data_IF_571476498988
#
_entry.id   IF_571476498988
#
_cell.length_a   1.000
_cell.length_b   1.000
_cell.length_c   1.000
_cell.angle_alpha   90.00
_cell.angle_beta   90.00
_cell.angle_gamma   90.00
#
_symmetry.space_group_name_H-M   'P 1'
#
loop_
_entity.id
_entity.type
_entity.pdbx_description
1 polymer ?
#
# COMPACT_ATOMS: atom_id res chain seq x y z
N UNK A 1 27.15 -1.64 9.37
CA UNK A 1 26.00 -1.18 10.12
C UNK A 1 24.93 -2.15 9.75
N UNK A 2 24.52 -3.02 11.43
CA UNK A 2 23.35 -3.58 10.93
C UNK A 2 22.13 -3.16 10.45
N UNK A 3 21.44 -3.98 9.42
CA UNK A 3 20.13 -3.61 9.11
C UNK A 3 18.62 -4.06 9.65
N UNK A 4 18.26 -3.43 10.96
CA UNK A 4 16.82 -3.70 11.36
C UNK A 4 15.93 -4.35 10.19
N UNK A 5 15.82 -5.42 10.01
CA UNK A 5 14.75 -5.71 9.05
C UNK A 5 13.22 -6.61 10.02
N UNK A 6 12.50 -6.25 9.90
CA UNK A 6 11.10 -6.67 9.96
C UNK A 6 10.53 -7.96 8.93
N UNK A 7 9.77 -8.62 9.58
CA UNK A 7 9.30 -9.89 9.11
C UNK A 7 7.76 -10.21 9.58
N UNK A 8 6.97 -10.93 9.22
CA UNK A 8 5.81 -11.32 8.91
C UNK A 8 5.70 -12.40 9.55
N UNK A 9 4.44 -12.98 10.70
CA UNK A 9 4.72 -14.43 10.77
C UNK A 9 2.91 -14.71 10.42
N UNK A 10 2.35 -16.07 10.32
CA UNK A 10 1.59 -16.53 10.06
C UNK A 10 0.16 -15.83 11.15
N UNK A 11 0.33 -15.64 12.27
CA UNK A 11 -0.91 -15.53 12.86
C UNK A 11 -0.85 -14.04 13.36
N UNK A 12 0.70 -13.65 13.54
CA UNK A 12 0.42 -11.76 14.16
C UNK A 12 1.37 -10.76 13.54
N UNK A 13 0.95 -9.75 14.01
CA UNK A 13 1.90 -8.30 13.54
C UNK A 13 3.46 -8.44 14.61
N UNK A 14 4.15 -8.08 14.68
CA UNK A 14 5.54 -8.34 15.43
C UNK A 14 4.90 -6.55 16.71
N UNK A 15 5.34 -6.86 17.44
CA UNK A 15 4.92 -5.93 18.56
C UNK A 15 4.61 -4.58 18.44
N UNK A 16 5.21 -3.88 17.61
CA UNK A 16 5.21 -2.23 17.36
C UNK A 16 4.40 -2.38 16.25
N UNK A 17 3.76 -3.11 15.89
CA UNK A 17 3.00 -2.72 14.72
C UNK A 17 1.40 -3.16 15.00
N UNK A 18 0.90 -2.01 14.71
CA UNK A 18 -0.88 -2.26 14.94
C UNK A 18 -1.36 -1.89 13.50
N UNK A 19 -2.75 -1.99 12.89
CA UNK A 19 -4.02 -1.77 11.91
C UNK A 19 -4.87 -1.54 12.23
N UNK A 20 -5.69 -1.28 11.35
CA UNK A 20 -7.02 -0.70 10.90
C UNK A 20 -7.59 -1.00 9.71
N UNK A 21 -9.04 -1.90 9.69
CA UNK A 21 -9.35 -2.14 8.85
C UNK A 21 -8.35 -3.78 8.66
N UNK A 22 -8.55 -4.42 7.13
CA UNK A 22 -8.61 -5.61 7.12
C UNK A 22 -7.01 -6.07 6.73
N UNK A 23 -5.95 -6.82 7.58
CA UNK A 23 -5.06 -7.05 7.32
C UNK A 23 -4.93 -8.77 7.56
N UNK A 24 -4.60 -9.34 6.41
CA UNK A 24 -4.54 -10.97 6.77
C UNK A 24 -2.77 -11.01 6.21
N UNK A 25 -2.52 -12.32 6.97
CA UNK A 25 -0.90 -12.67 6.43
C UNK A 25 -1.24 -14.04 6.02
N UNK A 26 -0.12 -13.73 4.33
CA UNK A 26 -0.36 -14.97 3.84
C UNK A 26 1.14 -15.48 3.02
N UNK A 27 1.24 -17.03 3.68
CA UNK A 27 2.53 -17.74 3.47
C UNK A 27 2.80 -17.45 1.56
N UNK A 28 2.07 -17.64 0.82
CA UNK A 28 1.92 -17.50 -1.04
C UNK A 28 0.56 -16.75 -1.44
N UNK A 29 0.64 -16.26 -2.67
CA UNK A 29 -0.42 -15.77 -3.53
C UNK A 29 -1.07 -16.67 -4.15
N UNK A 30 -1.47 -18.09 -4.22
CA UNK A 30 -2.24 -19.88 -3.87
C UNK A 30 -3.45 -19.14 -4.66
N UNK A 31 -4.01 -18.11 -3.67
CA UNK A 31 -5.40 -17.24 -3.69
C UNK A 31 -5.97 -16.32 -4.84
N UNK A 32 -4.86 -16.21 -5.96
CA UNK A 32 -4.78 -14.89 -6.69
C UNK A 32 -4.21 -15.37 -8.09
N UNK A 33 -5.42 -15.85 -9.04
CA UNK A 33 -4.92 -16.57 -10.25
C UNK A 33 -3.32 -15.90 -10.76
N UNK A 34 -3.29 -14.49 -10.56
CA UNK A 34 -2.43 -13.25 -10.89
C UNK A 34 -1.43 -12.99 -10.48
N UNK A 35 -0.89 -13.40 -9.08
CA UNK A 35 0.10 -13.05 -8.34
C UNK A 35 0.93 -14.35 -8.29
N UNK A 36 1.09 -15.36 -8.82
CA UNK A 36 1.69 -16.46 -8.91
C UNK A 36 3.33 -16.69 -8.95
N UNK A 37 3.28 -15.96 -9.79
CA UNK A 37 4.93 -15.68 -10.63
C UNK A 37 5.59 -14.45 -9.46
N UNK A 38 6.57 -15.72 -8.24
CA UNK A 38 7.45 -14.77 -8.16
C UNK A 38 8.33 -14.21 -8.52
N UNK A 39 8.57 -14.54 -9.76
CA UNK A 39 10.21 -13.79 -10.68
C UNK A 39 9.71 -12.78 -11.71
N UNK A 40 7.95 -12.20 -11.60
CA UNK A 40 7.23 -11.42 -12.05
C UNK A 40 7.57 -9.43 -11.06
N UNK A 41 8.91 -9.63 -11.24
CA UNK A 41 9.67 -8.37 -11.13
C UNK A 41 9.70 -7.06 -11.70
N UNK A 42 9.59 -6.17 -11.08
CA UNK A 42 9.99 -4.80 -11.95
C UNK A 42 11.36 -4.72 -12.39
N UNK A 43 11.87 -4.88 -13.74
CA UNK A 43 13.60 -4.76 -13.88
C UNK A 43 14.49 -4.39 -13.14
N UNK A 44 15.46 -4.41 -12.66
CA UNK A 44 16.35 -3.91 -12.12
C UNK A 44 15.82 -3.92 -10.62
N UNK A 45 14.94 -4.28 -10.28
CA UNK A 45 14.64 -5.00 -8.91
C UNK A 45 14.95 -5.84 -8.22
N UNK A 46 15.91 -6.04 -7.38
CA UNK A 46 16.50 -6.94 -6.27
C UNK A 46 15.02 -7.66 -5.44
N UNK A 47 14.56 -8.23 -5.36
CA UNK A 47 13.96 -9.27 -4.69
C UNK A 47 14.86 -9.62 -3.58
N UNK A 48 14.93 -9.43 -2.90
CA UNK A 48 15.72 -9.96 -1.26
C UNK A 48 14.83 -11.22 -0.77
N UNK A 49 15.80 -12.48 -0.90
CA UNK A 49 14.95 -13.88 -0.90
C UNK A 49 13.96 -13.57 0.40
N UNK A 50 12.53 -14.07 0.34
CA UNK A 50 11.68 -14.10 1.25
C UNK A 50 12.32 -14.21 2.66
N UNK A 51 12.23 -13.51 3.54
CA UNK A 51 13.52 -13.55 4.67
C UNK A 51 12.40 -14.16 5.94
N UNK A 52 10.70 -14.02 5.72
CA UNK A 52 9.48 -14.30 6.52
C UNK A 52 8.94 -15.26 6.25
N UNK A 53 9.02 -15.80 4.99
CA UNK A 53 7.84 -16.70 4.67
C UNK A 53 6.23 -16.51 4.64
N UNK A 54 5.70 -15.13 5.27
CA UNK A 54 4.96 -14.11 4.99
C UNK A 54 4.36 -13.38 4.92
N UNK A 55 3.74 -12.80 3.65
CA UNK A 55 3.36 -11.60 3.32
C UNK A 55 1.91 -10.80 4.58
N UNK A 56 2.30 -9.61 4.09
CA UNK A 56 1.18 -8.80 4.96
C UNK A 56 0.37 -7.97 4.11
N UNK A 57 -0.80 -8.30 3.81
CA UNK A 57 -1.93 -8.25 2.94
C UNK A 57 -2.80 -6.61 3.39
N UNK A 58 -2.77 -5.63 3.07
CA UNK A 58 -3.75 -4.87 3.34
C UNK A 58 -4.49 -4.33 2.56
N UNK A 59 -5.87 -4.75 3.04
CA UNK A 59 -7.19 -4.43 2.66
C UNK A 59 -6.95 -6.00 1.70
N UNK A 60 -8.39 -6.51 1.89
CA UNK A 60 -8.37 -8.33 1.05
C UNK A 60 -9.30 -7.89 0.30
N UNK A 61 -9.16 -7.92 -1.05
CA UNK A 61 -10.41 -7.74 -1.99
C UNK A 61 -11.17 -9.07 -1.96
N UNK A 62 -11.10 -10.10 -1.21
CA UNK A 62 -11.99 -11.30 -1.54
C UNK A 62 -12.52 -11.39 0.34
N UNK A 63 -12.25 -10.52 1.34
CA UNK A 63 -13.11 -11.07 2.51
C UNK A 63 -14.42 -10.39 2.76
N UNK A 64 -14.79 -11.34 2.57
CA UNK A 64 -16.77 -12.05 3.18
C UNK A 64 -17.52 -11.33 0.99
N UNK A 65 -18.14 -12.23 1.19
CA UNK A 65 -19.24 -12.02 -0.12
C UNK A 65 -18.57 -11.81 -1.59
N UNK A 66 -19.28 -10.96 -2.46
CA UNK A 66 -19.48 -10.33 -3.31
C UNK A 66 -18.01 -9.14 -3.41
N UNK A 67 -17.23 -9.11 -2.35
CA UNK A 67 -16.08 -8.10 -2.45
C UNK A 67 -16.19 -6.67 -2.16
N UNK A 68 -17.37 -5.81 -2.37
CA UNK A 68 -17.99 -4.69 -2.30
C UNK A 68 -17.97 -4.61 -1.02
N UNK A 69 -17.38 -2.83 -0.66
CA UNK A 69 -17.37 -1.68 0.63
C UNK A 69 -18.74 -1.06 0.14
N UNK A 70 -19.07 -0.78 1.25
CA UNK A 70 -20.32 0.19 1.42
C UNK A 70 -19.83 1.57 1.13
N UNK A 71 -20.11 2.35 0.40
CA UNK A 71 -19.26 3.96 0.36
C UNK A 71 -19.60 4.54 1.82
N UNK A 72 -18.02 4.49 2.19
CA UNK A 72 -17.45 5.07 3.74
C UNK A 72 -17.92 6.70 3.75
N UNK A 73 -19.15 7.48 3.16
CA UNK A 73 -19.79 8.72 3.49
C UNK A 73 -19.08 9.47 3.04
N UNK A 74 -19.42 10.72 2.90
CA UNK A 74 -18.90 11.86 2.09
C UNK A 74 -17.99 12.75 2.02
N UNK A 75 -16.52 12.33 3.33
CA UNK A 75 -15.70 12.56 3.40
C UNK A 75 -14.80 11.76 2.58
N UNK A 76 -14.38 12.25 1.68
CA UNK A 76 -12.99 10.97 1.00
C UNK A 76 -11.73 11.95 0.72
N UNK A 77 -11.37 13.29 1.73
CA UNK A 77 -10.94 14.20 0.95
C UNK A 77 -9.15 13.90 1.86
N UNK A 78 -9.40 13.14 2.93
CA UNK A 78 -8.22 12.68 3.50
C UNK A 78 -7.05 11.95 2.93
N UNK A 79 -7.16 11.13 1.44
CA UNK A 79 -6.79 10.35 1.10
C UNK A 79 -7.00 11.37 -0.68
N UNK A 80 -5.68 11.86 -0.91
CA UNK A 80 -6.21 12.11 -2.08
C UNK A 80 -5.13 11.74 -3.51
N UNK A 81 -5.36 11.62 -4.42
CA UNK A 81 -4.23 11.40 -5.52
C UNK A 81 -4.71 11.94 -7.01
N UNK A 82 -3.77 13.06 -7.36
CA UNK A 82 -3.67 13.17 -8.49
C UNK A 82 -3.55 12.45 -9.55
N UNK A 83 -4.20 12.00 -10.80
CA UNK A 83 -3.69 11.60 -11.84
C UNK A 83 -3.22 12.60 -13.18
N UNK A 84 -2.45 11.73 -14.17
CA UNK A 84 -1.88 12.44 -15.28
C UNK A 84 -2.50 12.92 -16.14
N UNK A 85 -4.00 12.81 -16.06
CA UNK A 85 -5.02 13.40 -16.76
C UNK A 85 -5.47 14.67 -16.00
N UNK A 86 -5.13 14.84 -14.92
CA UNK A 86 -5.58 16.29 -14.27
C UNK A 86 -6.80 16.36 -13.48
N UNK A 87 -7.46 14.75 -13.66
CA UNK A 87 -8.11 14.35 -12.50
C UNK A 87 -8.06 13.86 -11.11
N UNK A 88 -8.59 13.64 -10.00
CA UNK A 88 -7.99 13.28 -8.54
C UNK A 88 -9.30 12.22 -8.36
N UNK A 89 -8.13 11.66 -7.59
CA UNK A 89 -9.20 10.42 -6.93
C UNK A 89 -9.18 10.88 -5.64
N UNK A 90 -10.11 11.30 -4.49
CA UNK A 90 -10.78 11.31 -3.74
C UNK A 90 -11.01 10.08 -2.86
N UNK A 91 -9.80 9.78 -2.04
CA UNK A 91 -9.97 7.94 -0.99
C UNK A 91 -10.44 8.54 0.40
N UNK A 92 -11.13 7.63 1.37
CA UNK A 92 -11.35 7.30 2.43
C UNK A 92 -11.03 6.05 2.60
N UNK A 93 -11.10 6.20 4.50
CA UNK A 93 -10.40 4.74 5.47
C UNK A 93 -10.59 3.80 4.65
N UNK A 94 -9.46 2.96 4.29
CA UNK A 94 -9.61 1.72 3.51
C UNK A 94 -9.12 0.92 4.60
N UNK A 95 -7.87 0.16 4.52
CA UNK A 95 -6.86 -0.37 5.79
C UNK A 95 -5.53 0.24 5.63
N UNK A 96 -5.12 0.47 6.97
CA UNK A 96 -3.85 0.56 7.31
C UNK A 96 -3.31 -0.23 8.09
N UNK A 97 -1.58 -0.36 7.68
CA UNK A 97 -1.02 -1.02 8.89
C UNK A 97 0.36 0.12 9.05
N UNK A 98 0.81 0.15 10.52
CA UNK A 98 1.60 0.74 10.50
C UNK A 98 2.58 0.02 11.92
N UNK A 99 3.78 1.29 12.07
CA UNK A 99 4.86 0.63 13.13
C UNK A 99 4.99 1.68 13.19
N UNK A 100 4.90 1.45 14.64
CA UNK A 100 4.45 2.49 15.85
C UNK A 100 6.30 3.02 16.26
N UNK A 101 6.58 4.06 16.52
CA UNK A 101 7.89 4.42 17.70
C UNK A 101 9.11 4.06 16.76
N UNK A 102 9.33 3.84 15.52
CA UNK A 102 10.20 3.96 14.44
C UNK A 102 11.03 5.21 14.64
N UNK A 103 12.24 4.36 14.78
CA UNK A 103 13.91 5.60 15.28
C UNK A 103 14.17 4.81 13.86
N UNK A 104 15.06 6.20 13.01
CA UNK A 104 16.09 5.93 11.86
C UNK A 104 16.74 7.18 12.54
N UNK A 105 18.22 6.59 12.40
CA UNK A 105 19.09 7.26 12.39
C UNK A 105 19.42 8.65 11.43
N UNK A 106 20.19 9.42 11.55
CA UNK A 106 20.72 10.42 10.59
C UNK A 106 21.40 9.82 8.96
N UNK A 107 20.64 9.70 7.97
CA UNK A 107 21.41 9.03 6.75
C UNK A 107 21.12 7.99 6.81
N UNK A 108 20.09 7.58 7.93
CA UNK A 108 19.77 5.98 7.47
C UNK A 108 18.39 6.26 6.64
N UNK A 109 18.11 4.88 6.17
CA UNK A 109 17.13 4.50 4.79
C UNK A 109 16.17 3.63 4.92
N UNK A 110 15.25 3.83 4.74
CA UNK A 110 13.98 2.46 4.31
C UNK A 110 13.71 2.10 3.63
N UNK A 111 13.65 1.04 3.12
CA UNK A 111 13.12 0.16 1.81
C UNK A 111 12.23 -1.07 2.37
N UNK A 112 11.50 -1.16 1.24
CA UNK A 112 10.73 -2.20 1.70
C UNK A 112 10.35 -3.06 -0.05
N UNK A 113 9.36 -4.37 0.25
CA UNK A 113 8.53 -4.72 -1.24
C UNK A 113 7.22 -5.02 -1.01
N UNK A 114 7.01 -4.67 -2.60
CA UNK A 114 5.45 -4.65 -2.54
C UNK A 114 5.05 -5.06 -3.62
N UNK A 115 3.80 -5.85 -3.80
CA UNK A 115 3.04 -6.08 -4.71
C UNK A 115 1.37 -5.34 -4.80
N UNK A 116 1.44 -4.27 -5.27
CA UNK A 116 0.02 -4.05 -5.17
C UNK A 116 -1.58 -5.03 -5.94
N UNK A 117 -2.42 -5.25 -5.91
CA UNK A 117 -3.59 -6.51 -6.49
C UNK A 117 -4.41 -5.01 -6.51
N UNK A 118 -4.73 -5.03 -7.89
CA UNK A 118 -6.04 -4.33 -7.44
C UNK A 118 -7.12 -5.41 -7.66
N UNK A 119 -8.27 -4.78 -7.55
CA UNK A 119 -9.69 -5.83 -7.43
C UNK A 119 -10.30 -5.85 -8.86
N UNK A 120 -11.64 -6.29 -9.04
CA UNK A 120 -11.82 -6.62 -10.60
C UNK A 120 -12.36 -5.87 -11.81
N UNK A 121 -12.46 -6.20 -12.49
CA UNK A 121 -11.97 -5.77 -14.02
C UNK A 121 -12.39 -4.31 -14.75
N UNK A 122 -13.28 -3.88 -13.71
CA UNK A 122 -14.03 -2.83 -14.17
C UNK A 122 -13.70 -1.20 -13.79
N UNK A 123 -12.90 -1.23 -12.36
CA UNK A 123 -12.76 0.25 -12.20
C UNK A 123 -11.20 0.43 -11.24
N UNK A 124 -10.25 0.31 -12.16
CA UNK A 124 -8.83 0.30 -11.81
C UNK A 124 -8.43 1.59 -10.63
N UNK A 125 -9.06 2.56 -11.49
CA UNK A 125 -9.33 4.14 -11.37
C UNK A 125 -9.13 4.83 -9.96
N UNK A 126 -9.81 3.76 -9.20
CA UNK A 126 -10.58 4.07 -7.75
C UNK A 126 -10.03 3.61 -6.42
N UNK A 127 -8.57 3.35 -7.39
CA UNK A 127 -8.12 2.41 -5.72
C UNK A 127 -6.29 2.86 -5.59
N UNK A 128 -5.71 2.83 -4.35
CA UNK A 128 -4.57 3.32 -4.19
C UNK A 128 -4.20 2.75 -3.40
N UNK A 129 -2.45 2.81 -2.95
CA UNK A 129 -1.77 3.08 -1.83
C UNK A 129 -0.79 3.92 -1.91
N UNK A 130 -0.86 4.62 -0.52
CA UNK A 130 0.27 5.09 0.13
C UNK A 130 1.29 5.20 1.13
N UNK A 131 2.65 5.31 1.23
CA UNK A 131 3.20 5.46 2.17
C UNK A 131 3.53 6.71 3.22
N UNK A 132 3.32 6.91 4.43
CA UNK A 132 3.98 7.88 5.20
C UNK A 132 4.49 6.95 6.27
N UNK A 133 5.22 8.44 6.56
CA UNK A 133 6.26 8.71 7.74
C UNK A 133 5.88 9.81 8.44
N UNK A 134 5.11 9.40 9.37
CA UNK A 134 4.45 10.58 10.15
C UNK A 134 5.40 11.07 11.84
N UNK A 135 6.26 11.70 11.78
CA UNK A 135 6.62 12.42 13.15
C UNK A 135 5.38 12.54 14.30
N UNK A 136 6.07 11.81 15.66
CA UNK A 136 5.19 11.91 16.82
C UNK A 136 4.29 13.27 17.01
N UNK A 137 4.58 13.97 16.34
CA UNK A 137 3.78 15.20 16.51
C UNK A 137 2.53 15.46 15.75
N UNK A 138 2.62 14.42 14.67
CA UNK A 138 1.28 14.07 13.38
C UNK A 138 1.35 14.58 12.61
N UNK A 139 3.49 15.37 12.51
CA UNK A 139 3.44 16.09 11.00
C UNK A 139 3.92 15.15 9.81
N UNK A 140 3.16 14.76 8.74
CA UNK A 140 3.65 13.93 8.00
C UNK A 140 5.47 14.46 7.25
N UNK A 141 6.04 13.71 7.33
CA UNK A 141 7.76 13.68 7.18
C UNK A 141 7.76 13.89 5.91
N UNK A 142 7.09 12.55 5.37
CA UNK A 142 7.57 11.82 3.97
C UNK A 142 6.02 11.40 3.42
N UNK A 143 5.24 11.74 2.57
CA UNK A 143 4.17 11.20 1.63
C UNK A 143 5.00 10.87 0.49
N UNK A 144 4.30 9.26 0.02
CA UNK A 144 4.97 8.88 -0.76
C UNK A 144 3.56 7.91 -1.84
N UNK A 145 3.69 7.86 -2.95
CA UNK A 145 2.88 7.08 -4.11
C UNK A 145 3.63 5.92 -4.07
N UNK A 146 2.58 4.42 -3.43
CA UNK A 146 3.69 3.24 -3.81
C UNK A 146 2.22 2.78 -5.13
N UNK A 147 1.29 2.68 -5.53
CA UNK A 147 0.42 2.41 -6.24
C UNK A 147 0.08 3.60 -7.32
N UNK A 148 -0.03 4.03 -8.26
CA UNK A 148 -0.76 4.70 -8.99
C UNK A 148 -1.05 4.14 -10.06
N UNK A 149 -2.29 3.54 -10.44
CA UNK A 149 -3.31 3.80 -11.84
C UNK A 149 -3.11 5.48 -13.02
N UNK A 150 -2.17 6.13 -12.32
CA UNK A 150 -1.92 7.42 -12.91
C UNK A 150 -1.28 7.55 -14.13
N UNK A 151 -0.56 6.37 -14.41
CA UNK A 151 -0.28 6.50 -16.01
C UNK A 151 -0.96 5.47 -16.78
N UNK A 152 -1.00 5.42 -18.04
CA UNK A 152 -1.58 4.96 -18.75
C UNK A 152 -0.41 4.05 -18.74
N UNK A 153 -0.27 2.99 -17.52
CA UNK A 153 0.36 2.11 -17.52
C UNK A 153 0.11 1.31 -18.75
N UNK A 154 0.37 0.05 -19.27
CA UNK A 154 0.36 -0.34 -20.88
C UNK A 154 -0.83 -0.89 -20.78
N UNK A 155 -1.92 -1.02 -21.54
CA UNK A 155 -2.90 -1.92 -21.86
C UNK A 155 -2.76 -3.01 -21.72
N UNK A 156 -2.09 -3.92 -20.24
CA UNK A 156 -1.73 -4.97 -20.19
C UNK A 156 -3.16 -5.40 -19.96
N UNK A 157 -3.94 -5.48 -21.00
CA UNK A 157 -4.63 -6.61 -21.59
C UNK A 157 -4.24 -8.11 -21.20
N UNK A 158 -4.60 -8.41 -19.75
CA UNK A 158 -3.85 -9.97 -19.22
C UNK A 158 -2.76 -10.09 -18.20
N UNK A 159 -2.57 -10.21 -17.22
CA UNK A 159 -2.08 -10.61 -16.47
C UNK A 159 -0.50 -10.27 -16.56
N UNK A 160 0.56 -9.73 -15.11
CA UNK A 160 0.29 -10.35 -13.84
C UNK A 160 0.52 -9.13 -13.24
N UNK A 161 0.31 -8.55 -11.98
CA UNK A 161 1.16 -7.58 -11.12
C UNK A 161 2.29 -8.07 -10.93
N UNK A 162 3.41 -7.30 -10.63
CA UNK A 162 4.86 -7.13 -10.81
C UNK A 162 5.22 -7.19 -8.92
N UNK A 163 6.43 -7.54 -8.55
CA UNK A 163 6.78 -7.06 -6.70
C UNK A 163 7.51 -5.95 -7.86
N UNK A 164 7.83 -5.09 -6.86
CA UNK A 164 8.64 -3.71 -6.54
C UNK A 164 9.37 -3.37 -5.49
N UNK A 165 10.33 -3.06 -5.42
CA UNK A 165 10.99 -2.55 -4.06
C UNK A 165 10.76 -1.01 -4.09
N UNK A 166 10.51 -0.57 -2.59
CA UNK A 166 10.16 0.84 -2.79
C UNK A 166 11.58 1.19 -1.84
N UNK A 167 12.09 2.39 -2.52
CA UNK A 167 13.07 2.66 -1.62
C UNK A 167 14.28 2.49 -2.17
N UNK A 168 15.69 2.94 -1.72
CA UNK A 168 15.40 3.33 -0.36
C UNK A 168 14.99 4.82 -0.29
N UNK A 169 14.17 5.08 0.94
CA UNK A 169 13.98 6.19 1.16
C UNK A 169 14.87 6.75 1.97
N UNK A 170 15.84 8.28 1.66
CA UNK A 170 16.56 8.52 2.89
C UNK A 170 16.25 9.52 4.17
N UNK A 171 16.03 9.37 5.27
CA UNK A 171 16.36 10.58 6.13
C UNK A 171 17.18 10.79 6.66
N UNK A 172 17.82 11.92 5.77
CA UNK A 172 19.04 13.15 6.19
C UNK A 172 19.28 13.32 7.45
N UNK A 173 18.53 13.54 7.92
CA UNK A 173 18.24 14.37 9.57
C UNK A 173 17.45 13.51 10.46
N UNK A 174 17.48 12.19 10.49
CA UNK A 174 17.09 11.10 10.98
C UNK A 174 15.62 11.22 11.19
N UNK A 175 14.85 10.00 11.63
CA UNK A 175 13.42 10.10 11.61
C UNK A 175 12.84 9.21 13.08
N UNK A 176 11.88 10.18 13.74
CA UNK A 176 11.44 9.41 15.22
C UNK A 176 9.89 9.55 14.65
N UNK A 177 8.85 8.50 14.70
CA UNK A 177 7.90 8.55 14.85
C UNK A 177 7.07 7.26 13.86
N UNK A 178 5.93 7.27 13.30
CA UNK A 178 5.57 5.81 12.64
C UNK A 178 5.21 5.86 11.34
N UNK A 179 5.75 4.81 11.08
CA UNK A 179 5.47 4.43 9.25
C UNK A 179 4.12 3.88 9.08
N UNK A 180 3.44 4.54 8.17
CA UNK A 180 2.22 3.74 7.68
C UNK A 180 2.44 3.19 6.05
N UNK A 181 1.78 2.24 6.15
CA UNK A 181 0.87 1.78 4.98
C UNK A 181 -0.38 1.54 4.88
N UNK A 182 -1.04 3.06 4.07
CA UNK A 182 -2.53 2.93 3.58
C UNK A 182 -2.75 2.79 2.41
N UNK A 183 -3.71 1.38 1.63
CA UNK A 183 -5.07 1.20 0.96
C UNK A 183 -6.32 2.31 1.61
N UNK A 184 -5.93 2.88 0.02
CA UNK A 184 -7.71 3.60 0.05
C UNK A 184 -8.36 3.31 -1.39
N UNK A 185 -9.76 3.04 -0.90
CA UNK A 185 -10.80 3.09 -2.15
C UNK A 185 -11.29 4.20 -2.44
N UNK A 186 -11.34 5.08 -3.28
CA UNK A 186 -11.95 6.31 -3.60
C UNK A 186 -12.84 6.36 -5.03
N UNK A 187 -13.26 7.70 -5.15
CA UNK A 187 -13.76 7.94 -6.38
C UNK A 187 -12.74 8.94 -7.52
N UNK A 188 -12.76 8.45 -8.61
CA UNK A 188 -12.00 9.71 -9.43
C UNK A 188 -13.18 10.65 -9.85
N UNK A 189 -12.57 11.82 -9.96
CA UNK A 189 -13.29 12.98 -10.05
C UNK A 189 -12.88 14.27 -10.96
N UNK A 190 -13.44 15.05 -11.29
CA UNK A 190 -12.51 15.83 -11.33
C UNK A 190 -11.67 16.84 -10.69
N UNK A 191 -10.66 17.73 -10.98
CA UNK A 191 -10.38 18.44 -9.55
C UNK A 191 -11.51 19.71 -9.32
N UNK A 192 -11.61 19.84 -8.05
CA UNK A 192 -12.94 20.50 -7.19
C UNK A 192 -13.83 19.99 -6.88
N UNK A 193 -13.86 18.67 -7.98
CA UNK A 193 -15.55 17.84 -7.90
C UNK A 193 -15.46 17.49 -5.72
N UNK A 194 -16.50 18.13 -5.24
CA UNK A 194 -16.35 17.73 -3.83
C UNK A 194 -17.47 16.48 -3.94
N UNK A 195 -18.77 16.41 -5.05
CA UNK A 195 -19.52 15.23 -4.93
C UNK A 195 -18.93 13.63 -5.57
N UNK A 196 -19.30 13.02 -4.25
CA UNK A 196 -18.91 11.36 -4.44
C UNK A 196 -20.11 10.80 -4.85
N UNK A 197 -20.44 9.74 -5.14
CA UNK A 197 -21.81 9.09 -5.25
C UNK A 197 -22.02 7.77 -4.37
N UNK A 198 -22.78 7.91 -3.62
CA UNK A 198 -23.12 6.99 -2.43
C UNK A 198 -23.25 6.15 -2.74
N UNK A 199 -23.65 5.81 -4.05
CA UNK A 199 -23.98 4.16 -4.76
C UNK A 199 -22.97 3.82 -5.36
N UNK A 200 -21.76 4.52 -5.34
CA UNK A 200 -20.74 3.53 -6.12
C UNK A 200 -20.11 2.13 -5.33
N UNK A 201 -20.22 1.59 -5.79
CA UNK A 201 -19.75 0.09 -5.76
C UNK A 201 -18.32 0.13 -5.96
N UNK A 202 -17.47 0.20 -4.75
CA UNK A 202 -16.03 0.48 -4.09
C UNK A 202 -15.56 -1.35 -4.35
N UNK A 203 -14.59 -1.62 -5.29
CA UNK A 203 -13.87 -2.87 -5.61
C UNK A 203 -12.68 -2.31 -4.20
N UNK A 204 -12.60 -3.32 -3.25
CA UNK A 204 -11.26 -2.65 -2.67
C UNK A 204 -9.97 -3.32 -3.27
N UNK A 205 -8.49 -3.21 -3.73
CA UNK A 205 -7.74 -3.75 -3.79
C UNK A 205 -6.89 -3.85 -2.58
N UNK A 206 -5.57 -4.58 -3.00
CA UNK A 206 -5.04 -4.87 -1.49
C UNK A 206 -3.23 -5.12 -1.85
N UNK A 207 -2.89 -4.39 -1.02
CA UNK A 207 -1.16 -3.93 -0.70
C UNK A 207 -0.68 -5.07 -0.09
N UNK A 208 0.20 -6.01 -0.53
CA UNK A 208 0.95 -7.28 -0.09
C UNK A 208 2.00 -6.24 -0.28
N UNK A 209 2.91 -6.76 1.89
CA UNK A 209 3.99 -6.22 1.70
C UNK A 209 5.09 -6.86 2.31
N UNK A 210 6.55 -6.76 2.44
CA UNK A 210 7.14 -7.55 2.97
C UNK A 210 8.83 -6.86 3.08
N UNK A 211 9.59 -7.41 4.18
CA UNK A 211 10.67 -7.03 4.32
C UNK A 211 10.63 -5.49 4.48
N UNK A 212 10.70 -5.61 5.40
CA UNK A 212 10.77 -3.56 6.03
C UNK A 212 12.02 -3.53 6.46
N UNK A 213 12.81 -2.92 5.87
CA UNK A 213 14.45 -3.06 6.41
C UNK A 213 14.78 -1.17 6.45
N UNK A 214 14.84 -0.80 7.69
CA UNK A 214 16.12 0.33 8.30
C UNK A 214 17.40 0.08 7.91
N UNK A 215 18.16 0.74 6.82
CA UNK A 215 19.53 0.79 7.49
C UNK A 215 20.17 1.92 7.58
N UNK A 216 20.84 1.59 8.86
CA UNK A 216 20.86 2.86 9.73
C UNK A 216 22.54 3.38 8.28
#
# INVERSE_FOLDING_TARGET
MAATVQTFSRDRLPSDFGSEGRIRFIKDFTWGWKAKDRTNVEPGTIILPQTSGFFCLIDDPRHNGSGLRKYPGSDMTQFSIVHGDGTVTYGNKGARLYWANVTIPPGGKLQFHYIFLRGEWNNPHNAFAQFLAVANDGRVITKRKIAQTCDPGPSESGTYYRWRAFGPVEFAQGFSGALQWVVSNGQRCNNGDAHVDADTDLYPSALALDFISIIA
#
